data_IF_757845274542
#
_entry.id   IF_757845274542
#
_cell.length_a   1.000
_cell.length_b   1.000
_cell.length_c   1.000
_cell.angle_alpha   90.00
_cell.angle_beta   90.00
_cell.angle_gamma   90.00
#
_symmetry.space_group_name_H-M   'P 1'
#
loop_
_entity.id
_entity.type
_entity.pdbx_description
1 polymer ?
#
# COMPACT_ATOMS: atom_id res chain seq x y z
N UNK A 1 -2.30 -14.90 8.47
CA UNK A 1 -2.98 -13.25 8.32
C UNK A 1 -4.49 -13.63 8.29
N UNK A 2 -5.23 -12.89 9.12
CA UNK A 2 -6.67 -13.46 8.72
C UNK A 2 -7.43 -13.39 7.32
N UNK A 3 -7.11 -12.57 6.75
CA UNK A 3 -7.37 -12.37 5.49
C UNK A 3 -6.77 -12.55 4.15
N UNK A 4 -5.59 -13.99 4.35
CA UNK A 4 -4.70 -14.15 3.55
C UNK A 4 -3.45 -12.91 2.77
N UNK A 5 -2.89 -12.91 1.97
CA UNK A 5 -1.66 -12.12 1.43
C UNK A 5 -2.09 -11.23 0.13
N UNK A 6 -1.70 -9.96 0.10
CA UNK A 6 -2.21 -9.05 -0.90
C UNK A 6 -0.79 -8.62 -1.24
N UNK A 7 -1.00 -6.95 -1.88
CA UNK A 7 -0.08 -6.52 -2.23
C UNK A 7 -0.47 -4.88 -2.37
N UNK A 8 0.32 -4.40 -1.64
CA UNK A 8 0.39 -2.99 -1.94
C UNK A 8 1.62 -1.91 -2.57
N UNK A 9 1.12 -1.51 -3.81
CA UNK A 9 2.23 -0.79 -4.55
C UNK A 9 2.04 0.65 -4.63
N UNK A 10 3.16 1.47 -4.24
CA UNK A 10 3.13 2.11 -4.24
C UNK A 10 3.53 3.05 -5.48
N UNK A 11 2.95 3.93 -6.54
CA UNK A 11 3.55 4.58 -7.53
C UNK A 11 3.49 6.02 -7.05
N UNK A 12 5.36 6.61 -7.51
CA UNK A 12 5.45 7.47 -7.73
C UNK A 12 5.21 8.47 -8.36
N UNK A 13 4.59 9.93 -8.71
CA UNK A 13 4.46 10.67 -9.92
C UNK A 13 5.80 11.24 -10.36
N UNK A 14 5.73 12.56 -11.32
CA UNK A 14 6.37 13.11 -11.76
C UNK A 14 6.72 14.86 -10.47
N UNK A 15 8.06 14.35 -10.52
CA UNK A 15 9.08 15.52 -9.23
C UNK A 15 8.75 14.77 -8.24
N UNK A 16 7.72 13.81 -7.65
CA UNK A 16 7.92 13.42 -6.26
C UNK A 16 7.80 11.52 -6.18
N UNK A 17 8.70 11.70 -6.42
CA UNK A 17 9.10 9.92 -6.47
C UNK A 17 9.47 8.94 -5.05
N UNK A 18 9.68 10.13 -3.91
CA UNK A 18 10.01 9.69 -3.18
C UNK A 18 9.00 8.95 -2.02
N UNK A 19 9.62 7.94 -1.85
CA UNK A 19 8.13 6.98 -0.85
C UNK A 19 9.49 6.00 0.16
N UNK A 20 8.33 6.27 1.70
CA UNK A 20 8.96 5.80 2.40
C UNK A 20 8.14 5.23 3.45
N UNK A 21 8.66 4.14 4.24
CA UNK A 21 7.68 2.77 4.43
C UNK A 21 8.37 3.23 6.50
N UNK A 22 7.39 2.95 7.68
CA UNK A 22 7.51 3.00 8.71
C UNK A 22 8.95 2.27 9.26
N UNK A 23 9.19 1.09 8.64
CA UNK A 23 10.47 0.11 9.16
C UNK A 23 11.58 0.73 8.13
N UNK A 24 11.53 0.72 6.68
CA UNK A 24 13.17 1.08 5.95
C UNK A 24 13.08 2.44 5.89
N UNK A 25 12.33 3.48 6.24
CA UNK A 25 12.45 5.23 5.96
C UNK A 25 12.68 4.73 4.24
N UNK A 26 13.47 5.74 3.92
CA UNK A 26 13.62 6.21 2.46
C UNK A 26 13.58 5.37 1.56
N UNK A 27 13.11 4.33 0.76
CA UNK A 27 13.53 3.40 -0.30
C UNK A 27 13.92 3.67 -1.00
N UNK A 28 13.73 4.42 -1.97
CA UNK A 28 14.45 5.09 -3.06
C UNK A 28 14.85 6.53 -3.10
N UNK A 29 16.53 6.75 -1.92
CA UNK A 29 16.83 7.92 -1.43
C UNK A 29 17.68 7.88 -3.09
N UNK A 30 18.40 7.49 -3.67
CA UNK A 30 18.86 7.46 -4.50
C UNK A 30 18.24 6.54 -6.16
N UNK A 31 18.08 7.72 -7.39
CA UNK A 31 17.25 7.19 -8.17
C UNK A 31 17.85 6.14 -9.67
N UNK A 32 18.91 5.25 -9.06
CA UNK A 32 19.56 4.22 -9.68
C UNK A 32 19.49 3.43 -10.89
N UNK A 33 18.02 3.33 -11.42
CA UNK A 33 17.17 2.98 -12.30
C UNK A 33 17.15 1.21 -11.95
N UNK A 34 17.97 0.55 -11.38
CA UNK A 34 18.01 -0.70 -10.96
C UNK A 34 17.00 -1.21 -9.93
N UNK A 35 16.55 -2.24 -10.39
CA UNK A 35 15.47 -2.88 -9.29
C UNK A 35 16.01 -3.48 -8.01
N UNK A 36 15.90 -2.71 -7.22
CA UNK A 36 16.32 -3.50 -5.74
C UNK A 36 15.08 -3.95 -5.10
N UNK A 37 15.45 -5.21 -4.26
CA UNK A 37 14.36 -6.22 -3.65
C UNK A 37 15.34 -6.41 -2.03
N UNK A 38 13.98 -5.75 -1.20
CA UNK A 38 14.40 -6.42 -0.02
C UNK A 38 13.41 -7.77 0.79
N UNK A 39 14.01 -8.54 1.21
CA UNK A 39 13.31 -9.81 1.87
C UNK A 39 13.67 -9.47 3.34
N UNK A 40 12.37 -9.50 4.06
CA UNK A 40 12.19 -9.66 5.64
C UNK A 40 12.13 -10.73 5.96
N UNK A 41 12.70 -11.49 5.86
CA UNK A 41 12.58 -12.83 6.43
C UNK A 41 12.71 -13.11 7.77
N UNK A 42 14.19 -12.35 8.55
CA UNK A 42 14.77 -12.60 9.41
C UNK A 42 14.15 -11.04 10.68
N UNK A 43 13.73 -10.09 10.35
CA UNK A 43 13.04 -9.60 11.00
C UNK A 43 11.44 -8.92 10.37
N UNK A 44 10.71 -9.36 11.01
CA UNK A 44 9.37 -9.74 10.64
C UNK A 44 8.61 -8.11 10.87
N UNK A 45 8.15 -7.36 9.78
CA UNK A 45 7.73 -6.69 9.87
C UNK A 45 6.19 -6.64 10.43
N UNK A 46 5.56 -6.01 11.53
CA UNK A 46 4.12 -6.08 12.23
C UNK A 46 3.64 -5.05 12.53
N UNK A 47 2.36 -5.06 11.78
CA UNK A 47 1.69 -3.57 11.58
C UNK A 47 0.00 -3.50 12.21
N UNK A 48 -0.58 -2.87 13.16
CA UNK A 48 -1.50 -3.35 13.33
C UNK A 48 -2.31 -2.77 12.14
N UNK A 49 -3.94 -3.34 12.61
CA UNK A 49 -4.88 -2.58 11.37
C UNK A 49 -4.88 -1.13 11.85
N UNK A 50 -4.93 -0.05 10.52
CA UNK A 50 -4.92 1.38 10.87
C UNK A 50 -3.50 1.98 11.44
N UNK A 51 -2.38 1.32 11.61
CA UNK A 51 -1.08 1.85 11.28
C UNK A 51 -0.74 2.44 10.57
N UNK A 52 0.03 3.31 10.26
CA UNK A 52 0.76 3.81 9.24
C UNK A 52 1.76 2.89 8.46
N UNK A 53 2.18 2.44 7.43
CA UNK A 53 2.85 1.72 6.59
C UNK A 53 3.52 2.36 6.14
N UNK A 54 3.69 3.00 4.56
CA UNK A 54 4.47 4.22 3.73
C UNK A 54 3.19 5.12 3.72
N UNK A 55 4.22 6.17 3.32
CA UNK A 55 3.69 7.59 2.94
C UNK A 55 4.62 7.87 1.61
N UNK A 56 4.36 8.93 1.06
CA UNK A 56 4.61 9.62 -0.17
C UNK A 56 5.08 10.99 0.18
N UNK A 57 6.28 11.63 0.15
CA UNK A 57 6.28 13.10 0.47
C UNK A 57 5.27 13.87 -0.17
N UNK A 58 5.16 13.94 -1.43
CA UNK A 58 3.90 14.22 -2.16
C UNK A 58 3.40 13.49 -2.89
N UNK A 59 2.12 14.24 -3.06
CA UNK A 59 0.86 13.20 -3.41
C UNK A 59 1.33 12.33 -4.60
N UNK A 60 0.18 11.10 -4.82
CA UNK A 60 0.93 9.87 -5.83
C UNK A 60 -0.53 8.79 -5.96
N UNK A 61 -0.19 7.72 -6.20
CA UNK A 61 -1.04 6.28 -6.50
C UNK A 61 -0.60 4.92 -5.42
N UNK A 62 -1.68 4.49 -4.90
CA UNK A 62 -1.69 2.87 -4.29
C UNK A 62 -2.42 2.38 -5.69
N UNK A 63 -1.77 1.03 -5.73
CA UNK A 63 -2.51 -0.09 -6.17
C UNK A 63 -2.90 -0.87 -5.34
N UNK A 64 -3.45 -1.63 -4.56
CA UNK A 64 -4.11 -2.92 -4.30
C UNK A 64 -4.59 -4.00 -4.99
N UNK A 65 -3.59 -4.80 -4.50
CA UNK A 65 -3.78 -6.31 -5.41
C UNK A 65 -4.20 -7.25 -4.58
N UNK A 66 -5.78 -8.19 -4.60
CA UNK A 66 -6.06 -9.34 -3.65
C UNK A 66 -6.47 -10.16 -4.35
N UNK A 67 -5.52 -11.67 -4.29
CA UNK A 67 -5.91 -12.83 -4.77
C UNK A 67 -7.85 -12.75 -5.00
N UNK A 68 -8.17 -13.34 -5.79
CA UNK A 68 -9.62 -13.82 -6.16
C UNK A 68 -10.51 -13.89 -4.99
N UNK A 69 -11.66 -13.61 -4.92
CA UNK A 69 -12.56 -13.48 -3.68
C UNK A 69 -12.24 -13.38 -2.27
N UNK A 70 -11.12 -12.60 -2.40
CA UNK A 70 -10.84 -11.97 -0.72
C UNK A 70 -11.82 -10.77 -0.56
N UNK A 71 -11.93 -9.93 -1.24
CA UNK A 71 -12.39 -8.61 -1.12
C UNK A 71 -13.66 -8.22 -2.02
N UNK A 72 -15.14 -8.24 -1.34
CA UNK A 72 -16.43 -7.75 -2.23
C UNK A 72 -16.21 -5.96 -1.91
N UNK A 73 -15.99 -4.99 -2.71
CA UNK A 73 -16.25 -3.77 -2.86
C UNK A 73 -17.23 -3.28 -2.38
N UNK A 74 -17.69 -2.07 -1.82
CA UNK A 74 -19.07 -1.09 -1.60
C UNK A 74 -19.02 -0.75 -2.72
N UNK A 75 -20.71 -0.79 -3.16
CA UNK A 75 -21.10 -0.32 -4.35
C UNK A 75 -20.83 1.32 -4.61
N UNK A 76 -20.61 1.80 -3.13
CA UNK A 76 -19.97 3.10 -3.25
C UNK A 76 -18.88 3.75 -3.31
N UNK A 77 -17.71 2.65 -3.42
CA UNK A 77 -16.52 2.76 -3.46
C UNK A 77 -16.26 2.71 -5.19
N UNK A 78 -16.76 3.67 -5.86
CA UNK A 78 -16.81 4.03 -7.37
C UNK A 78 -15.41 4.97 -7.90
N UNK A 79 -14.93 5.08 -9.13
CA UNK A 79 -14.19 6.04 -9.99
C UNK A 79 -14.52 7.20 -9.37
N UNK A 80 -13.49 8.15 -9.01
CA UNK A 80 -13.37 9.69 -9.06
C UNK A 80 -14.21 10.26 -7.56
N UNK A 81 -14.06 9.27 -6.95
CA UNK A 81 -14.86 9.69 -5.61
C UNK A 81 -13.84 9.71 -4.49
N UNK A 82 -13.71 10.57 -3.67
CA UNK A 82 -12.68 10.85 -2.68
C UNK A 82 -12.75 9.83 -1.55
N UNK A 83 -11.81 9.38 -1.01
CA UNK A 83 -11.62 8.37 -0.12
C UNK A 83 -11.35 9.06 1.54
N UNK A 84 -11.96 8.39 2.05
CA UNK A 84 -11.52 8.47 4.01
C UNK A 84 -10.62 7.97 4.72
N UNK A 85 -10.05 8.08 5.10
CA UNK A 85 -8.77 7.76 6.45
C UNK A 85 -9.66 7.02 7.33
N UNK A 86 -9.68 5.84 7.62
CA UNK A 86 -10.75 4.72 8.17
C UNK A 86 -11.83 4.31 7.46
N UNK A 87 -12.66 4.69 6.58
CA UNK A 87 -13.18 4.47 5.56
C UNK A 87 -13.39 2.93 5.22
N UNK A 88 -14.50 2.27 5.11
CA UNK A 88 -14.42 1.01 4.99
C UNK A 88 -14.58 0.70 3.14
N UNK A 89 -13.35 0.09 2.57
CA UNK A 89 -13.48 -0.17 1.25
C UNK A 89 -15.06 -1.54 0.87
N UNK A 90 -14.70 -2.44 1.71
CA UNK A 90 -15.35 -3.48 1.48
C UNK A 90 -15.39 -4.15 2.25
N UNK A 91 -16.12 -5.65 1.97
CA UNK A 91 -16.20 -6.65 3.42
C UNK A 91 -15.71 -8.25 2.35
N UNK A 92 -15.36 -8.82 3.38
CA UNK A 92 -14.73 -10.64 3.01
C UNK A 92 -16.38 -10.73 2.10
N UNK A 93 -15.92 -11.68 0.75
CA UNK A 93 -17.29 -11.97 0.27
C UNK A 93 -18.17 -12.89 0.89
N UNK A 94 -19.02 -13.42 0.87
CA UNK A 94 -20.09 -14.05 1.27
C UNK A 94 -19.91 -15.67 0.90
#
# INVERSE_FOLDING_TARGET
AQHGPFVAVLVGATIVGSIATTWHGVVNPTRSGKIVEWTYADQPVTLRQGEEFARFLLGSTIVLLFPPNTIAFSRDWAPERPVRLGEAMGTVPA
#
